data_IF_976194546239
#
_entry.id   IF_976194546239
#
_cell.length_a   1.000
_cell.length_b   1.000
_cell.length_c   1.000
_cell.angle_alpha   90.00
_cell.angle_beta   90.00
_cell.angle_gamma   90.00
#
_symmetry.space_group_name_H-M   'P 1'
#
loop_
_entity.id
_entity.type
_entity.pdbx_description
1 polymer ?
#
# COMPACT_ATOMS: atom_id res chain seq x y z
N UNK A 1 8.19 -4.56 15.33
CA UNK A 1 8.68 -3.66 15.85
C UNK A 1 7.70 -2.52 16.13
N UNK A 2 7.02 -2.07 15.34
CA UNK A 2 6.10 -0.92 15.82
C UNK A 2 4.64 -1.41 16.94
N UNK A 3 4.40 -2.80 17.03
CA UNK A 3 3.40 -3.52 17.52
C UNK A 3 4.00 -3.27 18.58
N UNK A 4 5.05 -3.37 19.17
CA UNK A 4 6.35 -3.92 20.72
C UNK A 4 6.18 -2.17 20.84
N UNK A 5 6.14 -1.44 20.44
CA UNK A 5 6.25 0.19 20.62
C UNK A 5 5.05 0.51 21.17
N UNK A 6 3.96 -0.02 20.39
CA UNK A 6 2.80 0.35 20.78
C UNK A 6 2.01 -0.30 21.88
N UNK A 7 2.41 -1.56 22.39
CA UNK A 7 2.55 -1.84 23.58
C UNK A 7 3.14 -1.48 25.16
N UNK A 8 4.20 -0.59 24.53
CA UNK A 8 5.15 -0.24 25.53
C UNK A 8 4.36 0.68 25.82
N UNK A 9 4.04 1.52 24.63
CA UNK A 9 3.22 2.79 24.88
C UNK A 9 2.30 2.99 25.93
N UNK A 10 1.26 1.53 25.91
CA UNK A 10 0.25 1.43 26.19
C UNK A 10 0.24 0.92 27.90
N UNK A 11 1.54 0.67 28.10
CA UNK A 11 1.38 -0.05 29.37
C UNK A 11 1.62 1.00 30.54
N UNK A 12 1.14 0.61 31.60
CA UNK A 12 1.26 1.35 32.99
C UNK A 12 1.55 0.85 34.26
N UNK A 13 2.84 -0.43 33.92
CA UNK A 13 3.37 -1.17 34.48
C UNK A 13 2.43 -1.34 35.81
N UNK A 14 1.74 -2.07 35.90
CA UNK A 14 0.02 -2.56 36.57
C UNK A 14 -0.25 -3.76 36.47
N UNK A 15 0.31 -4.69 36.53
CA UNK A 15 -0.35 -6.25 36.29
C UNK A 15 -1.39 -6.46 36.38
N UNK A 16 -2.43 -5.45 37.61
CA UNK A 16 -3.95 -5.80 37.18
C UNK A 16 -4.71 -4.88 35.92
N UNK A 17 -3.83 -4.06 35.41
CA UNK A 17 -4.66 -3.24 34.56
C UNK A 17 -4.63 -4.82 33.08
N UNK A 18 -6.10 -4.45 32.57
CA UNK A 18 -6.48 -5.50 31.49
C UNK A 18 -5.72 -5.05 30.20
N UNK A 19 -5.21 -5.86 29.36
CA UNK A 19 -4.35 -6.01 28.57
C UNK A 19 -5.51 -5.34 27.08
N UNK A 20 -5.00 -4.15 26.72
CA UNK A 20 -5.27 -4.08 25.22
C UNK A 20 -5.25 -4.35 24.02
N UNK A 21 -6.35 -4.80 23.20
CA UNK A 21 -6.14 -5.50 22.17
C UNK A 21 -5.81 -4.37 21.06
N UNK A 22 -4.43 -4.29 20.63
CA UNK A 22 -4.01 -3.74 19.72
C UNK A 22 -3.78 -3.96 18.41
N UNK A 23 -4.40 -3.39 17.67
CA UNK A 23 -4.70 -3.86 15.98
C UNK A 23 -4.28 -2.76 14.75
N UNK A 24 -3.22 -3.24 13.96
CA UNK A 24 -2.95 -2.36 12.96
C UNK A 24 -4.30 -1.82 12.06
N UNK A 25 -4.78 -0.84 12.13
CA UNK A 25 -6.22 0.01 11.19
C UNK A 25 -5.60 0.35 10.21
N UNK A 26 -4.39 0.69 9.74
CA UNK A 26 -4.19 1.36 8.76
C UNK A 26 -2.41 1.31 8.47
N UNK A 27 -1.97 1.24 7.01
CA UNK A 27 -0.41 1.70 6.90
C UNK A 27 -0.52 3.13 5.82
N UNK A 28 0.03 3.79 6.01
CA UNK A 28 0.69 5.17 5.24
C UNK A 28 1.10 4.84 3.95
N UNK A 29 1.07 5.50 2.91
CA UNK A 29 1.92 5.25 1.76
C UNK A 29 3.34 5.26 2.35
N UNK A 30 3.75 4.36 1.45
CA UNK A 30 5.44 3.64 2.01
C UNK A 30 6.20 3.84 0.63
N UNK A 31 7.14 4.40 0.51
CA UNK A 31 8.29 4.94 -0.93
C UNK A 31 9.60 4.39 -0.36
N UNK A 32 9.74 3.70 -1.21
CA UNK A 32 11.50 3.25 -1.16
C UNK A 32 11.93 5.07 -2.15
N UNK A 33 12.75 5.49 -1.19
CA UNK A 33 13.58 6.40 -1.64
C UNK A 33 14.90 5.91 -2.14
N UNK A 34 15.37 5.21 -1.74
CA UNK A 34 17.15 4.13 -2.04
C UNK A 34 16.98 3.11 -2.38
N UNK A 35 17.71 2.32 -2.68
CA UNK A 35 17.66 0.78 -3.05
C UNK A 35 18.56 0.21 -1.52
N UNK A 36 17.92 -0.66 -1.24
CA UNK A 36 18.02 -1.24 -0.18
C UNK A 36 19.57 -2.42 -0.91
N UNK A 37 20.47 -2.61 -0.04
CA UNK A 37 21.74 -3.26 -0.20
C UNK A 37 21.43 -4.79 0.86
N UNK A 38 22.09 -5.83 0.13
CA UNK A 38 21.94 -6.90 1.45
C UNK A 38 22.82 -7.00 2.28
N UNK A 39 24.21 -5.51 1.28
CA UNK A 39 25.62 -6.27 2.30
C UNK A 39 25.82 -5.52 3.76
N UNK A 40 24.90 -4.15 3.57
CA UNK A 40 24.83 -3.65 4.40
C UNK A 40 23.82 -3.64 5.72
N UNK A 41 24.27 -3.55 7.32
CA UNK A 41 23.20 -3.09 8.24
C UNK A 41 22.25 -2.34 7.55
N UNK A 42 20.80 -2.34 8.03
CA UNK A 42 19.68 -2.45 8.15
C UNK A 42 19.21 -1.19 9.64
N UNK A 43 19.33 0.12 9.53
CA UNK A 43 19.12 0.28 11.04
C UNK A 43 17.39 0.86 10.70
N UNK A 44 16.80 0.38 11.63
CA UNK A 44 15.02 0.44 12.04
C UNK A 44 15.07 1.51 12.85
N UNK A 45 14.26 2.65 13.14
CA UNK A 45 14.28 3.44 14.13
C UNK A 45 12.45 3.50 14.10
N UNK A 46 11.71 3.65 15.10
CA UNK A 46 10.38 4.05 14.92
C UNK A 46 9.86 4.73 16.36
N UNK A 47 9.13 5.67 16.09
CA UNK A 47 8.93 6.25 17.49
C UNK A 47 7.12 7.05 17.27
N UNK A 48 6.25 6.97 18.15
CA UNK A 48 5.09 7.76 18.48
C UNK A 48 4.94 8.77 18.23
N UNK A 49 4.57 9.11 16.67
CA UNK A 49 4.63 10.58 16.37
C UNK A 49 2.73 11.43 16.87
N UNK A 50 2.52 10.38 17.05
CA UNK A 50 0.77 11.26 17.22
C UNK A 50 -0.41 10.10 18.05
N UNK A 51 -1.08 10.65 18.69
CA UNK A 51 -2.05 10.16 19.98
C UNK A 51 -3.10 10.51 20.12
N UNK A 52 -4.20 9.60 19.28
CA UNK A 52 -5.75 10.43 19.54
C UNK A 52 -6.15 9.38 20.90
N UNK A 53 -7.74 9.51 20.96
CA UNK A 53 -8.44 8.70 21.85
C UNK A 53 -8.02 7.84 22.26
N UNK A 54 -7.76 6.73 21.11
CA UNK A 54 -7.64 5.43 20.83
C UNK A 54 -7.01 5.21 20.07
N UNK A 55 -5.86 5.88 18.95
CA UNK A 55 -5.34 5.44 17.61
C UNK A 55 -3.97 5.82 18.30
N UNK A 56 -3.00 5.51 17.70
CA UNK A 56 -1.48 5.54 17.30
C UNK A 56 -1.06 5.77 16.32
N UNK A 57 -0.42 6.58 15.92
CA UNK A 57 0.76 6.70 14.98
C UNK A 57 1.70 6.79 14.95
N UNK A 58 2.78 5.75 14.48
CA UNK A 58 4.14 5.40 14.78
C UNK A 58 4.82 5.65 13.51
N UNK A 59 5.54 6.82 13.22
CA UNK A 59 6.75 6.98 12.30
C UNK A 59 8.09 5.59 12.19
N UNK A 60 8.35 4.88 11.12
CA UNK A 60 8.74 4.26 10.79
C UNK A 60 9.96 4.53 10.12
N UNK A 61 11.13 4.63 10.35
CA UNK A 61 12.53 4.95 9.33
C UNK A 61 13.01 3.93 9.32
N UNK A 62 13.94 3.71 8.14
CA UNK A 62 14.47 2.53 8.00
C UNK A 62 15.60 3.44 7.31
N UNK A 63 16.83 3.29 7.73
CA UNK A 63 18.25 3.83 7.10
C UNK A 63 19.23 2.76 6.87
N UNK A 64 20.11 3.06 6.03
CA UNK A 64 21.26 2.25 5.68
C UNK A 64 22.30 3.56 5.15
N UNK A 65 23.20 3.55 6.11
CA UNK A 65 24.61 4.10 5.91
C UNK A 65 25.95 3.33 5.18
N UNK A 66 26.12 4.49 4.17
CA UNK A 66 27.39 3.58 3.41
C UNK A 66 28.17 4.07 4.52
N UNK A 67 29.43 2.75 5.01
CA UNK A 67 30.43 2.78 5.92
C UNK A 67 31.65 4.77 5.41
N UNK A 68 31.35 4.86 6.47
CA UNK A 68 32.59 6.05 6.92
C UNK A 68 31.80 7.46 6.63
N UNK A 69 30.44 7.39 6.62
CA UNK A 69 29.57 8.86 6.64
C UNK A 69 28.81 9.44 7.41
N UNK A 70 29.03 10.28 8.63
CA UNK A 70 27.55 10.80 9.47
C UNK A 70 26.26 10.69 9.17
N UNK A 71 25.73 9.87 10.00
CA UNK A 71 23.91 9.71 9.57
C UNK A 71 23.70 10.92 9.64
N UNK A 72 22.98 11.46 8.01
CA UNK A 72 22.19 11.92 7.51
C UNK A 72 20.89 12.01 7.38
N UNK A 73 19.89 12.87 7.54
CA UNK A 73 18.70 12.53 6.56
C UNK A 73 18.51 12.08 5.09
N UNK A 74 19.80 11.79 4.79
CA UNK A 74 19.91 11.40 3.29
C UNK A 74 19.91 10.13 3.48
N UNK A 75 20.27 9.57 4.70
CA UNK A 75 20.64 7.81 4.81
C UNK A 75 19.03 7.31 4.99
N UNK A 76 18.09 7.92 5.32
CA UNK A 76 17.00 6.99 4.96
C UNK A 76 16.25 6.29 3.91
N UNK A 77 16.09 5.26 3.65
CA UNK A 77 16.32 3.77 2.47
C UNK A 77 14.51 4.12 2.37
N UNK A 78 13.68 4.35 4.04
CA UNK A 78 12.37 3.77 3.26
C UNK A 78 11.71 4.59 4.81
N UNK A 79 10.08 5.10 4.88
CA UNK A 79 9.60 6.46 5.48
C UNK A 79 8.20 5.19 5.47
N UNK A 80 7.53 5.01 6.88
CA UNK A 80 6.37 4.23 6.43
C UNK A 80 5.55 4.97 8.05
N UNK A 81 4.73 5.38 7.95
CA UNK A 81 3.66 5.62 9.12
C UNK A 81 2.45 4.61 9.17
N UNK A 82 2.51 3.88 10.47
CA UNK A 82 1.36 3.06 10.97
C UNK A 82 0.28 3.33 11.74
N UNK A 83 -0.62 3.40 11.34
CA UNK A 83 -1.94 3.64 12.31
C UNK A 83 -2.48 2.07 13.23
N UNK A 84 -2.16 2.35 14.48
CA UNK A 84 -2.87 1.30 15.51
C UNK A 84 -3.71 1.62 16.10
N UNK A 85 -4.83 1.05 16.52
CA UNK A 85 -6.18 1.67 17.19
C UNK A 85 -6.10 0.29 18.71
N UNK A 86 -6.47 0.83 19.92
CA UNK A 86 -6.63 0.14 20.94
C UNK A 86 -8.00 -0.30 21.15
N UNK A 87 -8.62 -1.26 21.53
CA UNK A 87 -9.76 -1.65 22.18
C UNK A 87 -9.43 -2.87 23.05
N UNK A 88 -10.91 -2.53 23.65
CA UNK A 88 -10.83 -3.25 25.02
C UNK A 88 -11.14 -4.63 24.91
N UNK A 89 -10.43 -5.71 25.67
CA UNK A 89 -10.11 -6.92 25.20
C UNK A 89 -11.52 -7.69 25.61
N UNK A 90 -12.49 -7.66 26.43
CA UNK A 90 -13.74 -8.26 26.68
C UNK A 90 -14.85 -7.74 25.95
N UNK A 91 -15.04 -6.03 25.69
CA UNK A 91 -16.40 -5.32 24.93
C UNK A 91 -15.70 -5.04 23.35
N UNK A 92 -14.51 -5.62 22.72
CA UNK A 92 -14.31 -5.24 21.70
C UNK A 92 -14.48 -3.39 21.12
N UNK A 93 -14.79 -2.59 22.29
CA UNK A 93 -15.05 -1.44 21.69
C UNK A 93 -13.43 -0.54 21.74
N UNK A 94 -13.56 0.63 21.37
CA UNK A 94 -12.58 1.84 21.56
C UNK A 94 -11.66 2.19 22.69
N UNK A 95 -10.72 1.74 23.08
CA UNK A 95 -10.17 2.09 24.38
C UNK A 95 -9.39 3.14 24.68
N UNK A 96 -9.17 3.88 25.26
CA UNK A 96 -8.75 5.27 25.88
C UNK A 96 -7.31 4.71 26.48
N UNK A 97 -5.99 5.73 25.68
CA UNK A 97 -4.82 5.06 25.66
C UNK A 97 -3.88 6.12 26.43
N UNK A 98 -2.63 5.98 26.47
CA UNK A 98 -1.82 7.35 27.16
C UNK A 98 -1.22 8.03 26.23
N UNK A 99 -1.84 9.44 26.57
CA UNK A 99 -1.39 10.65 25.86
C UNK A 99 -0.01 10.84 25.34
N UNK A 100 0.46 11.48 24.11
CA UNK A 100 2.26 11.84 23.71
C UNK A 100 1.89 13.92 24.27
N UNK A 101 2.97 13.83 24.96
CA UNK A 101 3.75 14.84 25.03
C UNK A 101 4.68 15.19 24.45
N UNK A 102 4.56 15.76 23.18
CA UNK A 102 5.81 16.18 22.39
C UNK A 102 6.92 17.06 22.98
N UNK A 103 8.31 16.52 23.28
CA UNK A 103 9.08 17.81 24.50
C UNK A 103 10.02 18.58 23.53
N UNK A 104 10.57 17.57 22.07
CA UNK A 104 11.25 18.56 21.38
C UNK A 104 10.93 19.81 20.03
N UNK A 105 11.21 20.41 19.78
CA UNK A 105 10.58 20.94 18.53
C UNK A 105 10.40 20.11 17.53
N UNK A 106 11.18 18.87 17.14
CA UNK A 106 10.61 17.84 16.05
C UNK A 106 9.71 17.40 16.49
N UNK A 107 9.37 16.37 17.76
CA UNK A 107 8.55 15.94 17.87
C UNK A 107 7.08 16.73 17.64
N UNK A 108 7.48 17.84 18.10
CA UNK A 108 5.87 18.76 17.87
C UNK A 108 5.39 18.96 16.47
N UNK A 109 6.86 19.12 15.58
CA UNK A 109 6.41 19.42 14.23
C UNK A 109 5.35 17.58 13.51
N UNK A 110 6.68 16.61 14.18
CA UNK A 110 6.03 15.62 13.49
C UNK A 110 4.12 15.19 14.03
N UNK A 111 4.05 15.67 15.38
CA UNK A 111 3.08 15.57 16.12
C UNK A 111 1.70 16.80 15.43
N UNK A 112 1.86 17.97 14.69
CA UNK A 112 1.28 18.49 14.41
C UNK A 112 0.71 17.93 12.69
N UNK A 113 2.06 17.86 12.03
CA UNK A 113 2.00 17.35 10.85
C UNK A 113 0.74 16.00 10.88
N UNK A 114 1.27 15.08 11.94
CA UNK A 114 -0.12 14.04 11.86
C UNK A 114 -1.23 14.11 12.43
N UNK A 115 -1.33 15.10 13.35
CA UNK A 115 -2.74 15.57 13.63
C UNK A 115 -3.60 16.21 12.15
N UNK A 116 -2.94 17.27 11.27
CA UNK A 116 -3.45 17.09 10.64
C UNK A 116 -3.44 16.84 9.53
N UNK A 117 -2.72 15.72 9.57
CA UNK A 117 -3.16 13.99 8.20
C UNK A 117 -4.43 13.07 8.71
N UNK A 118 -4.63 13.63 10.55
CA UNK A 118 -5.77 12.37 11.18
C UNK A 118 -7.07 13.40 10.60
N UNK A 119 -6.93 14.82 10.76
CA UNK A 119 -7.82 15.90 10.18
C UNK A 119 -8.46 15.38 8.89
N UNK A 120 -7.50 15.72 8.15
CA UNK A 120 -7.86 15.37 6.70
C UNK A 120 -8.58 13.72 6.20
N UNK A 121 -8.08 12.93 7.05
CA UNK A 121 -8.64 11.49 6.96
C UNK A 121 -10.21 11.40 7.81
N UNK A 122 -10.33 12.51 8.23
CA UNK A 122 -11.74 12.59 9.00
C UNK A 122 -12.35 13.30 8.01
N UNK A 123 -12.42 13.97 7.56
CA UNK A 123 -13.10 15.21 6.25
C UNK A 123 -13.44 13.94 4.78
N UNK A 124 -12.50 13.29 4.44
CA UNK A 124 -12.75 12.67 3.46
C UNK A 124 -13.63 11.42 3.87
N UNK A 125 -13.97 10.89 5.10
CA UNK A 125 -15.04 10.49 5.58
C UNK A 125 -16.35 10.51 4.88
N UNK A 126 -16.55 11.56 4.85
CA UNK A 126 -18.11 12.71 4.54
C UNK A 126 -18.20 12.43 2.65
N UNK A 127 -17.86 11.59 2.41
CA UNK A 127 -18.02 10.89 0.69
C UNK A 127 -18.13 12.09 -0.06
N UNK A 128 -17.20 12.58 -1.34
CA UNK A 128 -17.20 13.33 -2.19
C UNK A 128 -17.47 12.33 -3.63
N UNK A 129 -18.59 11.69 -3.75
CA UNK A 129 -18.77 10.55 -4.96
C UNK A 129 -19.23 11.48 -6.37
N UNK A 130 -17.74 11.84 -7.04
CA UNK A 130 -17.94 12.77 -7.92
C UNK A 130 -18.35 11.87 -9.55
N UNK A 131 -18.67 13.20 -10.00
CA UNK A 131 -19.28 12.50 -11.57
C UNK A 131 -18.52 12.84 -12.44
N UNK A 132 -17.79 11.56 -13.69
CA UNK A 132 -16.62 12.02 -14.42
C UNK A 132 -16.87 13.29 -15.01
N UNK A 133 -15.99 13.65 -15.88
CA UNK A 133 -15.99 14.76 -16.28
C UNK A 133 -16.10 14.55 -17.65
N UNK A 134 -16.56 15.39 -19.00
CA UNK A 134 -16.86 14.96 -20.13
C UNK A 134 -15.56 14.35 -21.32
N UNK A 135 -14.61 15.10 -20.23
CA UNK A 135 -13.07 14.66 -21.12
C UNK A 135 -12.84 13.08 -20.53
N UNK A 136 -12.81 12.62 -19.29
CA UNK A 136 -12.60 11.75 -18.71
C UNK A 136 -13.75 10.17 -19.91
N UNK A 137 -14.84 10.32 -20.22
CA UNK A 137 -15.45 9.90 -20.55
C UNK A 137 -14.98 9.44 -22.10
N UNK A 138 -14.51 10.10 -22.66
CA UNK A 138 -13.42 10.25 -24.05
C UNK A 138 -12.23 9.10 -23.84
N UNK A 139 -11.84 9.49 -22.66
CA UNK A 139 -10.81 8.78 -22.49
C UNK A 139 -11.44 6.93 -22.54
N UNK A 140 -11.89 7.25 -21.87
CA UNK A 140 -12.68 5.30 -21.49
C UNK A 140 -12.95 4.56 -23.04
N UNK A 141 -13.77 5.36 -23.53
CA UNK A 141 -14.29 5.24 -24.62
C UNK A 141 -12.89 4.61 -25.67
N UNK A 142 -12.10 5.67 -25.94
CA UNK A 142 -10.89 4.96 -26.34
C UNK A 142 -10.13 3.88 -26.05
N UNK A 143 -9.93 3.48 -24.70
CA UNK A 143 -9.86 2.06 -24.27
C UNK A 143 -10.50 1.10 -24.34
N UNK A 144 -12.06 1.19 -24.62
CA UNK A 144 -12.65 0.21 -24.55
C UNK A 144 -12.68 -0.01 -26.03
N UNK A 145 -12.77 0.75 -26.99
CA UNK A 145 -12.41 0.74 -27.98
C UNK A 145 -11.34 -0.32 -28.67
N UNK A 146 -9.97 -0.21 -28.04
CA UNK A 146 -8.92 -1.01 -28.16
C UNK A 146 -9.17 -2.12 -27.41
N UNK A 147 -10.01 -2.27 -26.01
CA UNK A 147 -9.88 -3.35 -25.66
C UNK A 147 -11.20 -4.48 -26.30
N UNK A 148 -12.05 -4.17 -27.14
CA UNK A 148 -12.92 -4.29 -27.72
C UNK A 148 -12.07 -5.27 -29.21
N UNK A 149 -11.42 -4.34 -29.93
CA UNK A 149 -10.48 -5.40 -31.07
C UNK A 149 -9.44 -6.60 -30.35
N UNK A 150 -9.17 -6.16 -29.03
CA UNK A 150 -8.77 -7.44 -28.66
C UNK A 150 -9.36 -8.65 -28.18
N UNK A 151 -10.82 -8.51 -27.80
CA UNK A 151 -11.98 -9.58 -27.98
C UNK A 151 -12.50 -9.94 -28.75
N UNK A 152 -12.83 -9.55 -29.74
CA UNK A 152 -13.53 -9.70 -30.92
C UNK A 152 -12.38 -10.03 -32.04
N UNK A 153 -11.64 -9.18 -32.33
CA UNK A 153 -10.33 -9.72 -33.29
C UNK A 153 -9.04 -9.68 -32.72
N UNK A 154 -8.85 -10.74 -32.17
CA UNK A 154 -7.49 -10.97 -31.11
C UNK A 154 -5.83 -10.57 -32.48
N UNK A 155 -6.30 -11.10 -33.94
CA UNK A 155 -5.27 -11.18 -34.48
C UNK A 155 -5.04 -10.06 -35.42
N UNK A 156 -5.79 -9.20 -35.05
CA UNK A 156 -5.44 -7.48 -35.83
C UNK A 156 -5.14 -6.83 -34.40
N UNK A 157 -5.13 -7.15 -32.90
CA UNK A 157 -4.92 -6.54 -31.67
C UNK A 157 -2.92 -6.20 -31.79
N UNK A 158 -2.90 -4.92 -31.24
CA UNK A 158 -1.64 -3.82 -30.95
C UNK A 158 -1.08 -4.93 -30.41
N UNK A 159 0.38 -5.61 -31.04
CA UNK A 159 1.47 -6.10 -30.29
C UNK A 159 2.33 -6.04 -28.74
N UNK A 160 2.13 -4.02 -28.97
CA UNK A 160 2.48 -3.56 -27.48
C UNK A 160 1.39 -3.36 -26.35
N UNK A 161 0.32 -4.33 -26.70
CA UNK A 161 -1.05 -3.94 -25.96
C UNK A 161 -1.13 -5.17 -25.15
N UNK A 162 -1.94 -5.62 -23.85
CA UNK A 162 -2.54 -6.77 -23.98
C UNK A 162 -3.61 -6.20 -22.80
N UNK A 163 -4.54 -7.49 -22.43
CA UNK A 163 -5.66 -6.99 -21.50
C UNK A 163 -5.65 -7.07 -20.15
N UNK A 164 -5.85 -6.81 -19.36
CA UNK A 164 -5.73 -6.66 -17.84
C UNK A 164 -5.98 -7.82 -17.47
N UNK A 165 -7.29 -8.47 -17.98
CA UNK A 165 -7.81 -9.93 -17.47
C UNK A 165 -6.51 -11.27 -17.94
N UNK A 166 -5.63 -10.74 -18.82
CA UNK A 166 -4.60 -12.04 -19.05
C UNK A 166 -2.82 -11.72 -18.37
N UNK A 167 -3.08 -10.38 -17.61
CA UNK A 167 -2.05 -10.31 -16.38
C UNK A 167 -2.58 -10.64 -15.15
N UNK A 168 -3.19 -11.39 -14.60
CA UNK A 168 -3.90 -12.12 -13.71
C UNK A 168 -3.03 -12.97 -13.17
N UNK A 169 -2.20 -12.91 -11.91
CA UNK A 169 -2.03 -13.97 -11.02
C UNK A 169 -2.74 -14.01 -9.67
N UNK A 170 -2.69 -15.73 -9.31
CA UNK A 170 -3.46 -15.68 -8.11
C UNK A 170 -2.90 -16.42 -7.45
N UNK A 171 -2.86 -16.70 -6.24
CA UNK A 171 -2.61 -17.22 -5.05
C UNK A 171 -3.04 -17.43 -3.76
N UNK A 172 -3.74 -18.50 -3.33
CA UNK A 172 -4.29 -19.37 -2.60
C UNK A 172 -3.68 -20.05 -1.13
N UNK A 173 -4.41 -19.54 0.17
CA UNK A 173 -3.55 -20.31 1.28
C UNK A 173 -4.54 -20.65 2.25
N UNK A 174 -4.02 -21.18 3.29
CA UNK A 174 -5.24 -21.40 4.78
C UNK A 174 -4.04 -20.73 5.75
N UNK A 175 -4.60 -19.94 6.28
CA UNK A 175 -4.19 -18.85 7.36
C UNK A 175 -3.85 -19.72 8.57
N UNK A 176 -2.63 -19.89 8.91
CA UNK A 176 -1.80 -20.56 9.96
C UNK A 176 -1.38 -19.77 11.32
N UNK A 177 -1.45 -20.89 12.21
CA UNK A 177 -1.09 -20.50 13.69
C UNK A 177 -0.17 -19.47 13.80
N UNK A 178 0.88 -19.88 12.79
CA UNK A 178 2.34 -19.20 13.26
C UNK A 178 2.43 -17.67 12.60
N UNK A 179 1.14 -17.13 12.05
CA UNK A 179 1.08 -16.06 11.05
C UNK A 179 0.14 -15.14 11.70
N UNK A 180 -0.37 -15.27 13.16
CA UNK A 180 -1.27 -14.90 13.81
C UNK A 180 -0.29 -13.58 14.98
N UNK A 181 -1.22 -12.72 15.38
CA UNK A 181 -0.53 -11.33 16.14
C UNK A 181 -0.78 -12.31 17.61
N UNK A 182 0.22 -11.38 18.49
CA UNK A 182 -0.53 -11.91 20.09
C UNK A 182 -1.85 -11.81 20.66
N UNK A 183 -2.60 -11.28 19.60
CA UNK A 183 -4.16 -11.41 20.05
C UNK A 183 -5.13 -12.58 19.20
N UNK A 184 -4.08 -13.14 18.57
CA UNK A 184 -4.64 -14.77 17.90
C UNK A 184 -5.42 -14.35 16.29
N UNK A 185 -5.23 -13.27 15.64
CA UNK A 185 -5.63 -12.70 14.24
C UNK A 185 -4.61 -12.90 14.11
N UNK A 186 -4.61 -12.68 12.68
CA UNK A 186 -3.62 -12.73 11.23
C UNK A 186 -2.81 -11.24 11.23
N UNK A 187 -1.97 -11.49 11.05
CA UNK A 187 -0.86 -9.91 11.07
C UNK A 187 -1.15 -9.52 9.88
N UNK A 188 -1.24 -8.00 9.79
CA UNK A 188 -1.28 -6.89 8.82
C UNK A 188 -0.26 -7.37 8.02
N UNK A 189 0.90 -7.49 8.56
CA UNK A 189 2.05 -7.21 8.02
C UNK A 189 2.11 -8.84 7.33
N UNK A 190 1.89 -9.42 7.52
CA UNK A 190 1.76 -11.16 6.44
C UNK A 190 0.65 -11.07 5.52
N UNK A 191 0.08 -10.05 5.42
CA UNK A 191 -1.29 -9.59 4.48
C UNK A 191 -0.56 -8.76 3.40
N UNK A 192 0.00 -8.11 4.02
CA UNK A 192 1.09 -6.99 2.75
C UNK A 192 2.38 -8.02 2.07
N UNK A 193 3.11 -8.70 3.38
CA UNK A 193 4.09 -9.42 2.18
C UNK A 193 3.29 -10.71 1.37
N UNK A 194 2.71 -10.79 1.78
CA UNK A 194 2.13 -11.91 0.38
C UNK A 194 1.57 -11.07 -0.60
N UNK A 195 0.88 -10.53 -0.67
CA UNK A 195 0.23 -9.38 -1.41
C UNK A 195 2.02 -8.80 -2.27
N UNK A 196 2.47 -8.37 -1.87
CA UNK A 196 3.91 -7.89 -2.08
C UNK A 196 4.61 -8.93 -2.93
N UNK A 197 4.81 -10.05 -2.57
CA UNK A 197 5.27 -10.96 -2.88
C UNK A 197 4.51 -11.49 -4.32
N UNK A 198 3.24 -11.29 -4.30
CA UNK A 198 2.37 -11.79 -5.72
C UNK A 198 2.33 -10.73 -6.37
N UNK A 199 2.48 -9.52 -6.31
CA UNK A 199 2.18 -8.17 -6.83
C UNK A 199 3.85 -8.42 -7.67
N UNK A 200 4.90 -8.27 -7.08
CA UNK A 200 6.23 -8.61 -7.54
C UNK A 200 6.47 -9.38 -8.67
N UNK A 201 5.66 -10.74 -8.43
CA UNK A 201 5.50 -11.98 -9.65
C UNK A 201 4.60 -11.56 -10.36
N UNK A 202 3.55 -11.09 -10.45
CA UNK A 202 3.10 -10.37 -11.54
C UNK A 202 3.55 -9.28 -12.48
N UNK A 203 4.40 -8.50 -11.63
CA UNK A 203 5.31 -7.30 -12.08
C UNK A 203 6.20 -8.34 -13.48
N UNK A 204 6.57 -8.91 -12.69
CA UNK A 204 8.25 -9.87 -13.42
C UNK A 204 7.64 -9.93 -14.81
N UNK A 205 6.22 -10.82 -14.24
CA UNK A 205 5.68 -11.80 -15.15
C UNK A 205 5.58 -11.35 -16.87
N UNK A 206 4.50 -9.80 -16.44
CA UNK A 206 4.49 -8.81 -17.13
C UNK A 206 5.44 -7.79 -17.86
N UNK A 207 6.66 -7.47 -17.62
CA UNK A 207 7.42 -6.52 -17.84
C UNK A 207 8.31 -7.73 -18.24
N UNK A 208 8.31 -9.27 -18.19
CA UNK A 208 9.69 -9.74 -18.62
C UNK A 208 11.42 -9.47 -18.15
N UNK A 209 11.08 -8.66 -17.21
CA UNK A 209 12.60 -7.71 -16.37
C UNK A 209 11.92 -8.29 -14.89
N UNK A 210 13.15 -7.94 -14.09
CA UNK A 210 13.22 -7.73 -12.75
C UNK A 210 12.66 -6.73 -12.52
N UNK A 211 11.41 -6.35 -11.83
CA UNK A 211 11.01 -5.36 -11.54
C UNK A 211 11.63 -4.57 -10.02
N UNK A 212 11.62 -3.36 -10.30
CA UNK A 212 12.19 -2.71 -9.41
C UNK A 212 11.06 -2.12 -8.43
N UNK A 213 10.69 -2.19 -6.97
CA UNK A 213 9.89 -1.70 -6.11
C UNK A 213 9.84 -0.21 -5.75
N UNK A 214 9.15 0.50 -5.98
CA UNK A 214 8.22 2.45 -5.81
C UNK A 214 8.32 2.93 -4.31
N UNK A 215 7.01 2.13 -4.37
CA UNK A 215 5.86 2.45 -3.44
C UNK A 215 4.56 1.50 -3.40
N UNK A 216 4.14 1.53 -2.33
CA UNK A 216 3.24 0.57 -1.85
C UNK A 216 2.03 2.06 -1.30
N UNK A 217 0.52 2.40 -1.95
CA UNK A 217 -0.40 2.77 -1.27
C UNK A 217 -0.90 3.04 -0.16
N UNK A 218 -1.87 3.88 0.39
CA UNK A 218 -1.92 3.64 1.75
C UNK A 218 -3.00 2.37 2.11
N UNK A 219 -3.00 1.66 3.00
CA UNK A 219 -3.80 0.76 3.27
C UNK A 219 -4.57 0.33 4.07
N UNK A 220 -5.84 0.50 4.49
CA UNK A 220 -6.89 0.02 5.22
C UNK A 220 -6.85 -1.00 5.57
N UNK A 221 -6.99 -1.56 6.77
CA UNK A 221 -7.24 -3.10 7.18
C UNK A 221 -8.59 -2.82 7.75
N UNK A 222 -10.12 -3.10 7.02
CA UNK A 222 -11.23 -2.57 7.76
C UNK A 222 -11.36 -4.04 7.88
N UNK A 223 -11.27 -5.42 7.74
CA UNK A 223 -11.88 -6.53 8.38
C UNK A 223 -10.06 -7.33 9.17
N UNK A 224 -10.83 -7.94 9.72
CA UNK A 224 -9.42 -9.02 10.44
C UNK A 224 -9.67 -10.33 9.64
N UNK A 225 -8.55 -10.84 9.39
CA UNK A 225 -8.43 -12.14 9.00
C UNK A 225 -8.17 -13.17 10.23
N UNK A 226 -8.47 -14.82 10.20
CA UNK A 226 -8.47 -15.14 11.73
C UNK A 226 -7.77 -16.42 11.00
N UNK A 227 -7.33 -17.10 12.03
CA UNK A 227 -6.41 -18.70 11.59
C UNK A 227 -7.27 -19.74 11.25
N UNK A 228 -7.23 -19.98 10.40
CA UNK A 228 -7.75 -20.98 9.44
C UNK A 228 -8.49 -20.85 8.60
N UNK A 229 -8.52 -19.15 7.94
CA UNK A 229 -9.56 -19.16 7.05
C UNK A 229 -8.99 -19.17 5.73
N UNK A 230 -9.11 -19.32 4.73
CA UNK A 230 -9.08 -19.75 3.44
C UNK A 230 -9.06 -18.29 2.83
N UNK A 231 -7.53 -17.73 2.51
CA UNK A 231 -7.40 -16.66 1.97
C UNK A 231 -7.00 -16.79 0.54
N UNK A 232 -7.62 -16.08 -0.26
CA UNK A 232 -7.25 -15.75 -1.53
C UNK A 232 -6.70 -14.25 -2.50
N UNK A 233 -5.54 -14.18 -2.88
CA UNK A 233 -5.61 -12.87 -3.15
C UNK A 233 -4.98 -13.42 -4.50
N UNK A 234 -5.50 -12.06 -5.07
CA UNK A 234 -5.85 -11.84 -6.82
C UNK A 234 -4.83 -10.61 -7.21
N UNK A 235 -3.96 -10.62 -8.06
CA UNK A 235 -3.10 -9.44 -8.73
C UNK A 235 -3.29 -9.29 -10.25
N UNK A 236 -3.50 -7.82 -10.38
CA UNK A 236 -3.24 -7.52 -12.11
C UNK A 236 -2.80 -6.65 -11.98
N UNK A 237 -2.19 -6.25 -13.12
CA UNK A 237 -1.65 -4.96 -13.94
C UNK A 237 -2.75 -3.73 -13.74
N UNK A 238 -3.13 -3.18 -13.41
CA UNK A 238 -4.28 -1.73 -13.58
C UNK A 238 -4.14 -1.49 -14.61
N UNK A 239 -2.73 -0.12 -14.77
CA UNK A 239 -2.40 0.36 -16.42
C UNK A 239 -0.74 0.28 -15.86
N UNK A 240 -0.66 0.99 -17.09
CA UNK A 240 0.98 1.49 -17.12
C UNK A 240 1.38 3.03 -17.56
N UNK A 241 1.93 3.67 -16.85
CA UNK A 241 2.55 5.19 -17.75
C UNK A 241 3.65 4.82 -18.38
N UNK A 242 3.94 5.35 -19.57
CA UNK A 242 5.01 5.65 -20.55
C UNK A 242 4.98 6.35 -20.82
N UNK A 243 4.87 7.79 -20.15
CA UNK A 243 5.33 9.29 -20.19
C UNK A 243 7.25 9.67 -19.71
N UNK A 244 7.50 8.28 -19.03
CA UNK A 244 8.72 8.65 -19.08
C UNK A 244 9.73 6.93 -19.55
N UNK A 245 9.95 7.48 -20.90
CA UNK A 245 10.79 6.04 -21.77
C UNK A 245 11.83 5.60 -21.13
N UNK A 246 12.69 6.19 -20.13
CA UNK A 246 13.95 5.35 -19.10
C UNK A 246 13.09 4.85 -18.08
N UNK A 247 11.92 5.22 -17.53
CA UNK A 247 11.29 4.80 -15.98
C UNK A 247 9.99 4.43 -16.05
N UNK A 248 9.02 3.70 -17.02
CA UNK A 248 7.74 2.79 -16.68
C UNK A 248 7.23 2.89 -15.43
N UNK A 249 6.51 3.14 -15.70
CA UNK A 249 5.81 2.75 -13.92
C UNK A 249 4.78 1.48 -14.27
N UNK A 250 4.51 0.75 -13.76
CA UNK A 250 3.62 -0.63 -13.48
C UNK A 250 2.85 -0.50 -12.22
N UNK A 251 1.06 -0.08 -12.45
CA UNK A 251 0.33 -0.13 -11.05
C UNK A 251 0.01 -1.38 -11.18
N UNK A 252 -0.06 -2.21 -10.06
CA UNK A 252 -0.54 -3.26 -9.58
C UNK A 252 -1.85 -3.23 -8.27
N UNK A 253 -2.95 -3.60 -8.62
CA UNK A 253 -3.74 -4.19 -7.77
C UNK A 253 -3.58 -5.97 -7.09
N UNK A 254 -3.73 -5.57 -5.92
CA UNK A 254 -4.08 -7.01 -5.33
C UNK A 254 -4.91 -7.41 -4.23
N UNK A 255 -5.96 -7.92 -4.37
CA UNK A 255 -7.40 -7.84 -3.57
C UNK A 255 -7.00 -9.15 -3.18
N UNK A 256 -7.29 -8.74 -1.66
CA UNK A 256 -7.14 -10.27 -0.74
C UNK A 256 -8.18 -10.69 -0.77
N UNK A 257 -9.53 -11.78 -0.80
CA UNK A 257 -10.50 -12.58 -0.49
C UNK A 257 -10.39 -13.52 0.38
N UNK A 258 -11.19 -13.42 1.73
CA UNK A 258 -11.43 -14.25 2.80
C UNK A 258 -12.55 -15.11 2.08
N UNK A 259 -12.50 -16.41 1.96
CA UNK A 259 -13.99 -17.41 1.48
C UNK A 259 -13.91 -18.41 3.01
N UNK A 260 -15.02 -18.86 3.08
CA UNK A 260 -16.00 -19.07 3.61
C UNK A 260 -16.86 -20.24 3.59
N UNK A 261 -16.00 -21.32 2.67
CA UNK A 261 -17.15 -22.52 2.02
C UNK A 261 -18.65 -22.74 2.44
N UNK A 262 -18.33 -23.30 3.77
CA UNK A 262 -19.16 -23.49 4.93
C UNK A 262 -20.42 -22.49 4.56
N UNK A 263 -20.49 -21.36 4.84
CA UNK A 263 -21.59 -19.95 4.73
C UNK A 263 -21.54 -19.83 3.48
N UNK A 264 -20.63 -20.12 2.67
CA UNK A 264 -20.92 -19.87 0.91
C UNK A 264 -20.59 -18.12 0.81
N UNK A 265 -19.37 -17.70 2.05
CA UNK A 265 -18.95 -16.08 1.85
C UNK A 265 -17.85 -16.00 1.10
N UNK A 266 -17.81 -15.09 0.32
CA UNK A 266 -16.68 -14.70 -0.40
C UNK A 266 -16.55 -13.18 -0.03
N UNK A 267 -15.32 -12.84 0.99
CA UNK A 267 -15.70 -11.24 1.24
C UNK A 267 -14.35 -10.57 0.70
N UNK A 268 -14.08 -9.42 0.11
CA UNK A 268 -12.79 -8.22 0.62
C UNK A 268 -12.24 -8.38 1.38
N UNK A 269 -11.33 -9.23 2.06
CA UNK A 269 -10.48 -8.42 3.50
C UNK A 269 -9.64 -6.99 2.80
N UNK A 270 -8.64 -6.74 2.23
CA UNK A 270 -8.07 -5.89 1.81
C UNK A 270 -7.68 -5.85 0.17
N UNK A 271 -7.66 -4.61 -0.01
CA UNK A 271 -6.90 -4.28 -1.49
C UNK A 271 -5.45 -3.13 -1.21
N UNK A 272 -4.55 -3.89 -2.23
CA UNK A 272 -3.38 -3.01 -2.12
C UNK A 272 -2.85 -2.82 -3.26
N UNK A 273 -2.41 -1.47 -3.57
CA UNK A 273 -1.61 -0.74 -4.48
C UNK A 273 -0.51 -0.44 -4.38
N UNK A 274 0.53 -1.32 -5.85
CA UNK A 274 1.97 -1.06 -5.50
C UNK A 274 2.18 -0.61 -6.85
N UNK A 275 3.11 0.02 -6.74
CA UNK A 275 4.34 0.58 -7.98
C UNK A 275 5.51 -0.07 -8.06
N UNK A 276 5.86 -0.51 -9.73
CA UNK A 276 7.16 -0.73 -9.74
C UNK A 276 7.68 -0.17 -10.80
N UNK A 277 8.73 -0.20 -11.34
CA UNK A 277 9.36 0.52 -12.56
C UNK A 277 9.67 -0.98 -12.55
N UNK A 278 11.06 -1.07 -13.96
CA UNK A 278 12.28 -1.92 -14.55
C UNK A 278 13.52 -0.62 -14.50
N UNK A 279 14.57 -1.86 -13.89
CA UNK A 279 15.96 -0.73 -14.00
C UNK A 279 16.20 -0.45 -15.65
N UNK A 280 16.67 0.39 -15.40
CA UNK A 280 17.24 1.07 -16.33
C UNK A 280 18.73 -0.05 -17.26
N UNK A 281 19.66 -0.94 -15.92
CA UNK A 281 20.27 -1.42 -16.31
C UNK A 281 19.47 -3.06 -17.17
N UNK A 282 18.46 -3.42 -16.44
CA UNK A 282 18.17 -4.51 -17.25
C UNK A 282 17.11 -4.15 -18.84
N UNK A 283 17.20 -3.00 -19.35
CA UNK A 283 16.81 -2.15 -20.37
C UNK A 283 17.74 -2.27 -21.19
N UNK A 284 19.00 -1.49 -20.86
CA UNK A 284 20.43 -1.39 -21.69
C UNK A 284 20.90 -3.02 -22.36
N UNK A 285 20.29 -3.67 -21.50
CA UNK A 285 21.15 -4.97 -21.56
C UNK A 285 19.93 -5.90 -22.62
N UNK A 286 18.90 -5.30 -23.21
CA UNK A 286 18.02 -5.47 -23.92
C UNK A 286 17.25 -4.33 -25.10
N UNK A 287 17.78 -3.97 -25.82
CA UNK A 287 17.72 -2.67 -26.83
C UNK A 287 16.52 -2.53 -27.37
N UNK A 288 15.72 -3.78 -27.61
CA UNK A 288 14.24 -3.47 -27.99
C UNK A 288 13.29 -3.77 -27.21
N UNK A 289 13.53 -3.22 -25.54
CA UNK A 289 12.72 -3.66 -24.79
C UNK A 289 11.89 -2.68 -24.36
N UNK A 290 10.29 -2.75 -24.89
CA UNK A 290 8.90 -2.17 -24.85
C UNK A 290 8.09 -2.69 -24.38
N UNK A 291 7.89 -1.49 -22.74
CA UNK A 291 6.90 -2.49 -21.92
C UNK A 291 5.18 -2.27 -22.49
N UNK A 292 4.28 -3.59 -22.59
CA UNK A 292 3.26 -3.57 -23.23
C UNK A 292 2.04 -2.42 -22.21
N UNK A 293 1.18 -2.08 -22.79
CA UNK A 293 0.16 -1.11 -22.07
C UNK A 293 -0.66 -1.73 -21.83
N UNK A 294 -1.34 -2.10 -20.56
CA UNK A 294 -2.19 -2.60 -20.47
C UNK A 294 -3.87 -1.79 -20.48
N UNK A 295 -4.63 -2.96 -21.16
CA UNK A 295 -6.28 -2.06 -21.86
C UNK A 295 -7.39 -2.67 -21.06
N UNK A 296 -8.37 -2.56 -20.29
CA UNK A 296 -9.94 -3.11 -19.70
C UNK A 296 -10.63 -3.35 -20.83
N UNK A 297 -10.82 -4.71 -20.77
CA UNK A 297 -11.69 -5.19 -21.61
C UNK A 297 -13.69 -4.91 -21.29
N UNK A 298 -13.81 -4.78 -20.28
CA UNK A 298 -14.85 -4.35 -19.32
C UNK A 298 -15.15 -2.45 -19.37
N UNK A 299 -16.47 -2.19 -19.22
CA UNK A 299 -16.22 -1.13 -18.69
C UNK A 299 -16.10 -0.55 -17.40
N UNK A 300 -17.00 -1.23 -16.06
CA UNK A 300 -16.48 -1.75 -15.08
C UNK A 300 -14.84 -1.75 -15.20
N UNK A 301 -13.81 -2.36 -15.23
CA UNK A 301 -12.02 -2.65 -15.56
C UNK A 301 -12.04 -1.16 -16.16
N UNK A 302 -12.09 -0.22 -16.76
CA UNK A 302 -11.84 1.03 -17.48
C UNK A 302 -12.22 2.14 -16.55
N UNK A 303 -13.64 2.10 -15.49
CA UNK A 303 -13.59 3.22 -14.61
C UNK A 303 -12.89 2.74 -13.45
N UNK A 304 -12.92 1.77 -12.69
CA UNK A 304 -11.41 1.45 -11.91
C UNK A 304 -10.77 2.05 -12.52
N UNK A 305 -9.67 2.09 -13.21
CA UNK A 305 -8.44 2.40 -13.78
C UNK A 305 -8.54 3.81 -13.67
N UNK A 306 -9.97 4.14 -14.10
CA UNK A 306 -9.47 5.86 -14.19
C UNK A 306 -9.82 6.30 -12.82
N UNK A 307 -11.12 6.03 -11.53
CA UNK A 307 -10.99 6.15 -10.26
C UNK A 307 -9.38 6.37 -9.41
N UNK A 308 -8.84 4.90 -10.24
CA UNK A 308 -7.72 4.99 -9.75
C UNK A 308 -6.10 5.64 -10.15
N UNK A 309 -6.98 6.32 -11.41
CA UNK A 309 -5.82 7.29 -11.47
C UNK A 309 -5.93 8.80 -11.31
N UNK A 310 -7.11 9.30 -10.75
CA UNK A 310 -7.61 10.38 -10.39
C UNK A 310 -7.64 10.32 -9.26
N UNK A 311 -7.40 9.46 -8.30
CA UNK A 311 -7.08 8.96 -6.90
C UNK A 311 -5.40 9.43 -6.52
N UNK A 312 -4.58 8.65 -7.94
CA UNK A 312 -2.94 9.57 -7.70
C UNK A 312 -3.09 10.71 -8.03
N UNK A 313 -3.75 11.39 -8.86
CA UNK A 313 -3.21 12.87 -9.20
C UNK A 313 -3.75 13.60 -8.31
N UNK A 314 -4.46 13.57 -7.08
CA UNK A 314 -5.07 14.07 -6.16
C UNK A 314 -3.88 13.83 -4.86
N UNK A 315 -3.09 12.93 -4.80
CA UNK A 315 -2.54 12.89 -4.10
C UNK A 315 -0.89 13.58 -3.93
N UNK A 316 -0.41 13.27 -5.91
CA UNK A 316 0.54 14.00 -5.72
C UNK A 316 0.61 15.72 -6.35
N UNK A 317 -0.38 16.20 -6.10
CA UNK A 317 -0.93 17.42 -5.94
C UNK A 317 -0.77 18.16 -4.78
N UNK A 318 -0.97 17.60 -3.76
CA UNK A 318 -1.04 17.30 -2.48
C UNK A 318 0.21 17.27 -2.06
N UNK A 319 0.87 16.48 -2.18
CA UNK A 319 2.30 16.36 -1.59
C UNK A 319 3.37 17.78 -2.46
N UNK A 320 2.91 17.98 -3.87
CA UNK A 320 3.92 19.57 -4.33
C UNK A 320 3.00 20.88 -3.42
N UNK A 321 2.06 21.18 -2.73
CA UNK A 321 1.53 21.94 -2.09
C UNK A 321 2.22 22.25 -0.49
N UNK A 322 2.57 21.19 0.16
CA UNK A 322 2.98 21.12 1.24
C UNK A 322 4.43 21.14 1.37
N UNK A 323 4.98 20.99 0.21
CA UNK A 323 6.78 21.30 -0.12
C UNK A 323 6.93 22.84 -0.50
N UNK A 324 5.98 23.47 -1.13
CA UNK A 324 6.30 25.09 -1.44
C UNK A 324 6.08 25.60 0.13
N UNK A 325 5.43 25.10 0.96
CA UNK A 325 5.26 26.18 2.42
C UNK A 325 6.93 26.29 3.22
N UNK A 326 7.50 25.08 2.36
CA UNK A 326 8.57 25.34 3.51
C UNK A 326 10.11 25.63 2.43
N UNK A 327 9.81 26.72 1.80
CA UNK A 327 10.96 27.47 1.50
C UNK A 327 11.10 28.38 1.48
#
# INVERSE_FOLDING_TARGET
MCLYIVIQHCSDDDSTTRPLLLVTASVHKIVLKKPICVDIDLKIVASVIWVGRSSIEIQLEVMQSELNVKASSDSVALTANFIFVARDSKTGKAAPINRLSPETEVEKLLFEEAEARNNLRKKKRGGDRREFDHGECKKLEAWLAEGRIFSDMPALADRNSILLKDTRLENSLICQPQQRNIHGRIFGGFLMHRAFELAFSTAYTFAGLVPYFLEVDHVDFLRPVDVGDFLRFKSCVLYTQLDKQDCPLINIEVVAHVTSPEIRSSEVSNTFYFKFTVRPEAKARNNGFKLRNVVPATEEEARHILERMDAEALKSSKQQCVGTILQ
#
